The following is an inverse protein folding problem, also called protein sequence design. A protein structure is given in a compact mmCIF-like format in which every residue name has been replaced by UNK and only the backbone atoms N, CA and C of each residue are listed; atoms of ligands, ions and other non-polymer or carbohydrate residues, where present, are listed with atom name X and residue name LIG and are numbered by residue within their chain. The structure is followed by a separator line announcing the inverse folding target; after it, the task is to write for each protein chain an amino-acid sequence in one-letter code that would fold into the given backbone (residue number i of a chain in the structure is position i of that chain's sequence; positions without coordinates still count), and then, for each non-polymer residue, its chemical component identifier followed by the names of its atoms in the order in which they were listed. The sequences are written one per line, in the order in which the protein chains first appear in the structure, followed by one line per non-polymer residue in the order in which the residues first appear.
data_IF_717462592508
#
_entry.id   IF_717462592508
#
_cell.length_a   1.000
_cell.length_b   1.000
_cell.length_c   1.000
_cell.angle_alpha   90.00
_cell.angle_beta   90.00
_cell.angle_gamma   90.00
#
_symmetry.space_group_name_H-M   'P 1'
#
loop_
_entity.id
_entity.type
_entity.pdbx_description
1 polymer ?
#
# COMPACT_ATOMS: atom_id res chain seq x y z
N UNK A 1 12.91 43.62 74.91
CA UNK A 1 12.92 42.08 75.04
C UNK A 1 12.48 42.05 73.73
N UNK A 2 12.90 41.62 72.47
CA UNK A 2 13.10 40.34 71.89
C UNK A 2 11.90 39.21 72.00
N UNK A 3 12.06 39.20 70.76
CA UNK A 3 12.50 39.17 69.90
C UNK A 3 11.81 37.28 68.66
N UNK A 4 11.87 37.45 67.88
CA UNK A 4 11.33 35.63 66.57
C UNK A 4 10.56 36.08 65.73
N UNK A 5 10.82 36.56 65.04
CA UNK A 5 10.98 35.51 63.43
C UNK A 5 10.00 34.48 63.01
N UNK A 6 9.69 34.32 61.83
CA UNK A 6 9.93 34.86 60.51
C UNK A 6 10.36 33.63 59.89
N UNK A 7 9.38 34.11 58.36
CA UNK A 7 9.56 32.79 56.58
C UNK A 7 8.79 32.11 57.17
N UNK A 8 8.19 31.59 55.99
CA UNK A 8 8.10 32.24 54.41
C UNK A 8 8.14 31.16 53.28
N UNK A 9 7.52 30.39 52.83
CA UNK A 9 7.54 28.99 51.97
C UNK A 9 7.75 29.37 50.58
N UNK A 10 9.80 29.77 50.61
CA UNK A 10 10.80 29.88 49.27
C UNK A 10 10.99 28.67 49.50
N UNK A 11 10.33 27.49 48.80
CA UNK A 11 10.93 26.25 48.70
C UNK A 11 10.20 25.82 47.52
N UNK A 12 11.12 25.00 46.20
CA UNK A 12 12.17 25.33 45.44
C UNK A 12 12.15 25.78 43.95
N UNK A 13 12.66 26.75 43.73
CA UNK A 13 11.97 27.43 42.25
C UNK A 13 13.03 26.23 41.55
N UNK A 14 14.16 26.46 41.83
CA UNK A 14 15.09 24.81 41.07
C UNK A 14 14.62 23.43 41.25
N UNK A 15 13.18 23.35 41.74
CA UNK A 15 12.87 21.57 41.47
C UNK A 15 11.55 21.68 40.71
N UNK A 16 11.24 23.11 40.45
CA UNK A 16 10.39 23.21 39.26
C UNK A 16 11.69 23.20 37.98
N UNK A 17 12.21 24.15 37.97
CA UNK A 17 13.18 23.38 37.07
C UNK A 17 14.01 22.83 36.41
N UNK A 18 14.18 21.79 37.25
CA UNK A 18 14.81 20.44 37.33
C UNK A 18 13.73 19.85 36.44
N UNK A 19 12.31 19.74 37.36
CA UNK A 19 11.47 18.81 36.76
C UNK A 19 10.79 19.31 35.26
N UNK A 20 10.99 19.81 34.56
CA UNK A 20 10.58 20.71 33.78
C UNK A 20 11.69 20.24 32.73
N UNK A 21 13.39 20.88 32.87
CA UNK A 21 14.06 20.19 32.19
C UNK A 21 14.06 18.42 32.36
N UNK A 22 14.10 17.60 33.12
CA UNK A 22 13.85 16.28 33.41
C UNK A 22 12.46 15.91 32.20
N UNK A 23 11.47 16.57 32.43
CA UNK A 23 10.24 16.43 31.14
C UNK A 23 10.72 16.76 29.86
N UNK A 24 11.08 17.61 29.10
CA UNK A 24 12.16 18.37 28.33
C UNK A 24 13.09 17.11 27.50
N UNK A 25 13.77 16.04 28.80
CA UNK A 25 15.13 15.61 28.23
C UNK A 25 14.15 14.38 28.10
N UNK A 26 12.95 13.74 28.51
CA UNK A 26 11.95 12.49 28.32
C UNK A 26 11.45 12.56 26.76
N UNK A 27 10.75 14.05 26.80
CA UNK A 27 10.13 14.16 25.41
C UNK A 27 11.04 14.25 24.34
N UNK A 28 12.39 14.90 24.68
CA UNK A 28 12.80 14.60 22.99
C UNK A 28 13.62 12.94 23.17
N UNK A 29 14.12 12.53 24.12
CA UNK A 29 14.19 11.31 24.02
C UNK A 29 13.40 10.30 23.27
N UNK A 30 12.27 10.69 23.98
CA UNK A 30 10.52 10.06 23.14
C UNK A 30 10.65 10.33 21.66
N UNK A 31 11.18 11.85 21.24
CA UNK A 31 10.99 11.90 20.00
C UNK A 31 12.19 11.51 18.95
N UNK A 32 13.49 11.21 19.73
CA UNK A 32 14.76 10.70 18.97
C UNK A 32 14.23 9.14 18.97
N UNK A 33 13.71 8.52 19.94
CA UNK A 33 13.08 6.94 19.74
C UNK A 33 12.20 7.22 18.72
N UNK A 34 10.93 7.66 18.58
CA UNK A 34 10.35 7.36 17.75
C UNK A 34 11.21 7.25 16.12
N UNK A 35 11.63 8.33 15.80
CA UNK A 35 12.45 8.86 14.72
C UNK A 35 13.40 7.16 14.46
N UNK A 36 14.13 7.04 15.70
CA UNK A 36 15.19 6.01 15.18
C UNK A 36 14.24 4.65 14.55
N UNK A 37 13.16 4.52 14.75
CA UNK A 37 12.62 3.20 14.29
C UNK A 37 12.09 3.49 12.62
N UNK A 38 12.08 4.73 12.46
CA UNK A 38 11.48 4.91 10.85
C UNK A 38 12.45 5.15 10.27
N UNK A 39 13.69 6.21 11.06
CA UNK A 39 14.96 6.00 10.49
C UNK A 39 15.75 4.90 10.11
N UNK A 40 15.98 3.72 10.82
CA UNK A 40 16.33 2.75 10.54
C UNK A 40 16.46 2.18 9.05
N UNK A 41 14.96 2.54 8.77
CA UNK A 41 14.08 1.68 7.77
C UNK A 41 14.32 2.88 6.26
N UNK A 42 14.35 3.70 6.52
CA UNK A 42 14.32 4.74 5.52
C UNK A 42 16.36 5.43 5.21
N UNK A 43 16.90 4.96 6.02
CA UNK A 43 18.16 4.70 6.00
C UNK A 43 18.94 3.65 5.22
N UNK A 44 18.19 2.52 5.41
CA UNK A 44 18.45 1.43 4.84
C UNK A 44 18.08 1.67 3.31
N UNK A 45 16.76 2.48 3.05
CA UNK A 45 16.33 3.02 1.56
C UNK A 45 17.66 4.04 0.90
N UNK A 46 17.42 4.82 1.90
CA UNK A 46 18.41 6.06 1.46
C UNK A 46 19.94 5.17 0.86
N UNK A 47 20.66 4.52 1.56
CA UNK A 47 21.48 3.96 0.93
C UNK A 47 21.35 3.06 0.26
N UNK A 48 20.60 2.23 -0.17
CA UNK A 48 20.07 1.87 -1.67
C UNK A 48 19.91 2.47 -2.71
N UNK A 49 18.99 3.89 -2.56
CA UNK A 49 18.92 5.04 -3.74
C UNK A 49 20.58 5.68 -4.10
N UNK A 50 21.37 5.28 -3.28
CA UNK A 50 22.93 6.20 -3.29
C UNK A 50 24.08 5.01 -4.10
N UNK A 51 23.26 3.85 -3.75
CA UNK A 51 24.01 2.83 -4.78
C UNK A 51 23.26 3.19 -6.21
N UNK A 52 22.42 3.55 -6.53
CA UNK A 52 21.74 3.47 -8.04
C UNK A 52 22.23 4.12 -8.46
N UNK A 53 23.26 5.77 -8.04
CA UNK A 53 23.60 6.58 -8.72
C UNK A 53 24.98 5.93 -9.91
N UNK A 54 26.30 4.53 -8.97
CA UNK A 54 26.82 4.09 -9.11
C UNK A 54 26.72 3.09 -10.15
N UNK A 55 25.34 2.45 -9.95
CA UNK A 55 25.44 1.29 -11.03
C UNK A 55 25.08 2.04 -12.49
N UNK A 56 25.00 3.42 -12.63
CA UNK A 56 24.15 4.07 -14.09
C UNK A 56 25.43 4.17 -15.27
N UNK A 57 26.38 3.45 -15.04
CA UNK A 57 27.23 3.58 -16.10
C UNK A 57 27.65 1.88 -16.88
N UNK A 58 27.14 0.76 -16.87
CA UNK A 58 27.44 -0.15 -17.72
C UNK A 58 26.41 -0.43 -18.32
N UNK A 59 26.90 -0.67 -19.72
CA UNK A 59 26.17 -0.86 -21.01
C UNK A 59 25.35 -2.28 -20.73
N UNK A 60 23.98 -2.23 -20.69
CA UNK A 60 23.52 -3.38 -20.65
C UNK A 60 23.17 -4.12 -22.34
N UNK A 61 24.14 -5.12 -22.74
CA UNK A 61 23.60 -5.47 -24.34
C UNK A 61 21.95 -5.56 -25.09
N UNK A 62 21.99 -5.43 -26.19
CA UNK A 62 21.01 -5.31 -26.93
C UNK A 62 20.32 -6.68 -26.92
N UNK A 63 19.06 -6.64 -26.75
CA UNK A 63 18.30 -7.43 -26.68
C UNK A 63 18.15 -8.51 -27.62
N UNK A 64 18.51 -9.67 -26.89
CA UNK A 64 18.50 -11.39 -27.05
C UNK A 64 17.59 -11.44 -28.39
N UNK A 65 17.75 -12.03 -29.79
CA UNK A 65 16.55 -12.53 -30.48
C UNK A 65 17.02 -13.64 -30.00
N UNK A 66 15.70 -14.38 -29.12
CA UNK A 66 15.66 -15.67 -28.89
C UNK A 66 15.81 -16.66 -29.55
N UNK A 67 16.89 -17.52 -30.61
CA UNK A 67 16.37 -18.33 -31.42
C UNK A 67 15.57 -19.73 -31.14
N UNK A 68 14.38 -19.99 -31.45
CA UNK A 68 13.53 -21.05 -31.12
C UNK A 68 14.21 -22.58 -31.05
N UNK A 69 14.74 -22.49 -31.77
CA UNK A 69 15.77 -24.20 -31.95
C UNK A 69 16.48 -24.68 -30.86
N UNK A 70 16.50 -23.72 -30.30
CA UNK A 70 17.71 -23.94 -29.02
C UNK A 70 17.25 -24.75 -27.57
N UNK A 71 15.91 -24.82 -27.64
CA UNK A 71 15.47 -25.23 -26.28
C UNK A 71 15.09 -26.36 -26.15
N UNK A 72 15.40 -27.41 -27.10
CA UNK A 72 14.99 -28.73 -26.88
C UNK A 72 15.73 -30.16 -26.50
N UNK A 73 16.93 -29.90 -25.92
CA UNK A 73 18.15 -30.78 -25.31
C UNK A 73 18.36 -31.04 -24.37
N UNK A 74 18.06 -29.84 -23.26
CA UNK A 74 18.94 -30.14 -22.14
C UNK A 74 17.74 -30.86 -21.03
N UNK A 75 17.91 -31.65 -20.56
CA UNK A 75 17.57 -32.86 -20.08
C UNK A 75 17.73 -32.13 -18.55
N UNK A 76 16.47 -32.38 -17.57
CA UNK A 76 16.79 -31.78 -15.96
C UNK A 76 17.55 -31.99 -15.02
N UNK A 77 18.92 -31.04 -15.11
CA UNK A 77 19.84 -31.56 -14.15
C UNK A 77 19.86 -31.10 -12.76
N UNK A 78 19.95 -32.26 -11.95
CA UNK A 78 19.97 -32.50 -10.53
C UNK A 78 20.38 -31.36 -10.07
N UNK A 79 19.90 -30.83 -8.91
CA UNK A 79 20.34 -29.88 -7.81
C UNK A 79 20.15 -28.17 -8.93
N UNK A 80 19.09 -28.16 -9.67
CA UNK A 80 18.81 -27.13 -10.79
C UNK A 80 17.34 -26.84 -10.72
N UNK A 81 16.95 -25.47 -10.81
CA UNK A 81 15.74 -25.19 -11.23
C UNK A 81 15.60 -24.73 -12.67
N UNK A 82 16.57 -24.33 -13.14
CA UNK A 82 17.33 -23.76 -14.58
C UNK A 82 18.85 -24.70 -14.81
N UNK A 83 18.97 -25.22 -15.84
CA UNK A 83 20.28 -25.52 -15.96
C UNK A 83 20.71 -25.64 -18.12
N UNK A 84 21.31 -24.31 -18.48
CA UNK A 84 21.70 -24.18 -19.81
C UNK A 84 22.96 -23.63 -19.63
N UNK A 85 23.81 -23.21 -20.41
CA UNK A 85 25.41 -22.43 -20.93
C UNK A 85 25.03 -21.61 -20.08
N UNK A 86 24.21 -20.46 -20.39
CA UNK A 86 23.99 -19.12 -20.33
C UNK A 86 23.07 -18.89 -19.11
N UNK A 87 22.55 -19.45 -18.68
CA UNK A 87 21.73 -19.70 -17.54
C UNK A 87 21.46 -20.59 -16.50
N UNK A 88 22.23 -20.98 -15.23
CA UNK A 88 22.05 -21.76 -14.10
C UNK A 88 21.43 -21.52 -12.59
N UNK A 89 20.05 -21.49 -12.43
CA UNK A 89 19.34 -21.48 -11.31
C UNK A 89 19.27 -22.85 -10.30
N UNK A 90 19.91 -22.89 -9.52
CA UNK A 90 19.98 -23.48 -8.20
C UNK A 90 18.48 -23.91 -8.10
N UNK A 91 18.46 -25.26 -7.20
CA UNK A 91 17.39 -25.25 -6.67
C UNK A 91 17.97 -25.55 -5.34
N UNK A 92 17.63 -23.99 -4.05
CA UNK A 92 17.79 -24.25 -3.22
C UNK A 92 17.20 -24.39 -2.27
N UNK A 93 17.65 -25.29 -1.43
CA UNK A 93 16.70 -25.64 0.25
C UNK A 93 16.16 -24.79 0.79
N UNK A 94 15.31 -24.23 1.10
CA UNK A 94 14.55 -22.86 1.66
C UNK A 94 14.67 -23.16 2.98
N UNK A 95 15.11 -24.24 3.91
CA UNK A 95 15.85 -24.08 5.15
C UNK A 95 17.05 -24.83 5.49
N UNK A 96 18.18 -24.36 4.32
CA UNK A 96 19.52 -24.20 4.48
C UNK A 96 20.08 -23.90 5.71
N UNK A 97 21.47 -24.67 6.23
CA UNK A 97 21.74 -24.27 7.54
C UNK A 97 22.13 -23.28 8.03
N UNK A 98 23.17 -22.42 6.40
CA UNK A 98 23.79 -21.09 6.67
C UNK A 98 22.74 -20.13 6.50
N UNK A 99 21.29 -20.13 6.50
CA UNK A 99 20.38 -19.24 6.76
C UNK A 99 19.57 -19.34 8.35
N UNK A 100 19.75 -20.03 8.95
CA UNK A 100 18.90 -20.34 9.76
C UNK A 100 19.01 -19.63 11.00
N UNK A 101 20.52 -19.06 11.10
CA UNK A 101 20.25 -18.30 12.29
C UNK A 101 19.64 -16.54 11.91
N UNK A 102 19.28 -16.21 10.67
CA UNK A 102 18.64 -15.39 9.79
C UNK A 102 17.24 -15.31 9.87
N UNK A 103 16.91 -16.32 10.33
CA UNK A 103 15.00 -16.75 10.46
C UNK A 103 14.61 -16.74 12.31
N UNK A 104 13.90 -15.60 11.48
CA UNK A 104 13.08 -14.82 13.61
C UNK A 104 11.13 -15.32 12.97
N UNK A 105 11.23 -15.62 14.18
CA UNK A 105 9.45 -15.51 14.08
C UNK A 105 8.99 -14.13 14.54
N UNK A 106 8.20 -13.16 13.91
CA UNK A 106 7.69 -12.52 14.90
C UNK A 106 6.40 -12.92 15.29
N UNK A 107 5.92 -11.85 16.55
CA UNK A 107 4.58 -11.91 17.16
C UNK A 107 3.89 -11.77 16.20
N UNK A 108 2.38 -12.15 16.23
CA UNK A 108 1.42 -11.48 14.78
C UNK A 108 0.70 -10.13 15.86
N UNK A 109 0.68 -9.24 14.69
CA UNK A 109 -0.23 -8.49 14.90
C UNK A 109 -1.23 -8.23 15.75
N UNK A 110 -1.33 -7.44 17.16
CA UNK A 110 -2.63 -7.63 18.06
C UNK A 110 -3.36 -6.89 17.69
N UNK A 111 -4.62 -6.96 16.66
CA UNK A 111 -5.53 -6.05 16.52
C UNK A 111 -6.66 -5.64 17.70
N UNK A 112 -7.37 -4.61 17.43
CA UNK A 112 -8.50 -4.24 17.76
C UNK A 112 -9.54 -5.25 18.36
N UNK A 113 -9.87 -5.96 19.94
CA UNK A 113 -10.97 -6.95 20.52
C UNK A 113 -12.22 -6.30 20.09
N UNK A 114 -12.59 -4.94 19.44
CA UNK A 114 -13.67 -4.18 19.65
C UNK A 114 -14.18 -4.40 18.04
N UNK A 115 -15.43 -5.21 18.02
CA UNK A 115 -16.24 -5.50 16.86
C UNK A 115 -16.65 -4.50 15.89
N UNK A 116 -16.52 -3.63 14.50
CA UNK A 116 -16.53 -3.27 13.45
C UNK A 116 -18.08 -2.32 14.13
N UNK A 117 -17.93 -1.03 14.15
CA UNK A 117 -19.33 -0.15 14.41
C UNK A 117 -19.85 0.00 12.88
N UNK A 118 -19.32 -0.17 12.22
CA UNK A 118 -20.29 0.32 10.81
C UNK A 118 -19.83 -1.05 10.14
N UNK A 119 -20.87 -1.12 9.20
CA UNK A 119 -20.44 -2.33 7.80
C UNK A 119 -21.06 -1.16 6.50
N UNK A 120 -20.58 -2.26 5.58
CA UNK A 120 -21.52 -2.00 4.15
C UNK A 120 -21.97 -3.00 3.49
N UNK A 121 -22.89 -3.21 3.06
CA UNK A 121 -24.00 -4.41 2.38
C UNK A 121 -24.46 -3.55 1.44
N UNK A 122 -24.01 -4.25 -0.14
CA UNK A 122 -24.36 -3.68 -1.12
C UNK A 122 -23.97 -1.89 -1.46
N UNK A 123 -24.61 -1.11 -1.32
CA UNK A 123 -23.89 0.52 -1.36
C UNK A 123 -25.39 0.74 -0.42
N UNK A 124 -25.02 0.01 0.59
CA UNK A 124 -26.28 0.60 2.19
C UNK A 124 -25.05 1.06 2.92
N UNK A 125 -24.37 1.89 3.94
CA UNK A 125 -23.91 2.13 5.06
C UNK A 125 -25.14 1.89 6.07
N UNK A 126 -23.99 1.11 7.09
CA UNK A 126 -25.01 0.79 8.17
C UNK A 126 -24.57 0.92 9.62
N UNK A 127 -24.79 1.50 10.33
CA UNK A 127 -24.69 1.61 12.32
C UNK A 127 -24.59 0.35 12.36
N UNK A 128 -24.01 -0.80 13.31
CA UNK A 128 -24.14 -1.86 13.56
C UNK A 128 -24.27 -1.72 15.54
N UNK A 129 -25.69 -1.13 15.81
CA UNK A 129 -26.12 -0.66 16.42
C UNK A 129 -25.77 -2.15 18.01
N UNK A 130 -26.32 -3.60 17.69
CA UNK A 130 -25.58 -4.26 18.61
C UNK A 130 -24.60 -4.18 19.16
N UNK A 131 -23.35 -3.36 18.50
CA UNK A 131 -21.91 -3.40 19.28
C UNK A 131 -22.02 -1.70 19.74
N UNK A 132 -22.72 -1.17 19.36
CA UNK A 132 -22.45 0.46 19.92
C UNK A 132 -22.28 0.47 21.36
N UNK A 133 -22.85 -0.55 22.42
CA UNK A 133 -22.29 -0.51 23.58
C UNK A 133 -21.12 -0.54 24.19
N UNK A 134 -20.06 -1.52 22.66
CA UNK A 134 -18.67 -1.70 23.07
C UNK A 134 -18.29 -0.12 23.11
N UNK A 135 -18.97 0.69 22.96
CA UNK A 135 -17.88 1.73 22.27
C UNK A 135 -18.50 3.15 23.33
N UNK A 136 -19.26 2.75 24.13
CA UNK A 136 -19.78 4.24 24.78
C UNK A 136 -21.47 3.46 25.03
N UNK A 137 -22.43 4.61 25.93
CA UNK A 137 -23.70 5.07 25.73
C UNK A 137 -24.15 5.13 24.54
N UNK A 138 -25.41 4.44 24.07
CA UNK A 138 -25.85 4.27 22.97
C UNK A 138 -26.36 5.41 22.34
N UNK A 139 -27.15 6.23 23.44
CA UNK A 139 -27.71 7.46 23.47
C UNK A 139 -26.88 9.32 22.74
N UNK A 140 -25.32 8.64 23.13
CA UNK A 140 -24.31 9.28 23.14
C UNK A 140 -23.48 9.44 22.25
N UNK A 141 -23.69 8.54 21.06
CA UNK A 141 -22.67 8.49 19.99
C UNK A 141 -23.13 8.61 18.69
N UNK A 142 -22.66 9.53 18.47
CA UNK A 142 -23.10 10.54 17.34
C UNK A 142 -21.62 9.87 15.87
N UNK A 143 -22.52 9.50 14.78
CA UNK A 143 -21.43 8.99 13.79
C UNK A 143 -21.91 10.19 12.48
N UNK A 144 -20.67 10.21 12.10
CA UNK A 144 -21.28 10.92 10.61
C UNK A 144 -20.03 9.84 9.34
N UNK A 145 -20.48 10.32 8.26
CA UNK A 145 -19.49 9.75 7.32
C UNK A 145 -19.53 10.75 6.20
N UNK A 146 -17.90 11.18 5.71
CA UNK A 146 -17.27 11.47 4.53
C UNK A 146 -16.86 10.76 3.26
N UNK A 147 -17.11 11.45 2.59
CA UNK A 147 -16.93 10.61 0.99
C UNK A 147 -15.39 11.32 0.62
N UNK A 148 -14.50 9.98 0.31
CA UNK A 148 -13.01 10.54 -0.35
C UNK A 148 -13.20 10.38 -1.62
N UNK A 149 -12.69 11.81 -2.72
CA UNK A 149 -12.78 11.75 -3.52
C UNK A 149 -11.58 11.82 -4.30
N UNK A 150 -10.98 11.58 -5.58
CA UNK A 150 -9.35 11.96 -6.02
C UNK A 150 -10.21 13.04 -7.15
N UNK A 151 -9.09 14.14 -7.08
CA UNK A 151 -9.72 15.33 -8.54
C UNK A 151 -8.33 15.34 -8.94
N UNK A 152 -8.70 14.83 -10.55
CA UNK A 152 -7.70 14.96 -11.54
C UNK A 152 -6.85 16.36 -11.34
N UNK A 153 -5.89 16.76 -11.66
CA UNK A 153 -5.82 18.25 -11.58
C UNK A 153 -5.77 18.79 -12.68
N UNK A 154 -6.25 20.10 -13.24
CA UNK A 154 -6.21 20.54 -14.29
C UNK A 154 -4.90 21.25 -14.51
N UNK A 155 -3.58 21.24 -13.85
CA UNK A 155 -2.27 21.95 -13.95
C UNK A 155 -1.47 20.62 -13.16
N UNK A 156 -0.19 20.46 -13.57
CA UNK A 156 0.81 19.72 -13.27
C UNK A 156 1.67 20.48 -12.26
N UNK A 157 1.54 19.10 -10.93
CA UNK A 157 2.71 19.27 -9.81
C UNK A 157 2.99 18.04 -9.47
N UNK A 158 3.93 17.89 -9.44
CA UNK A 158 5.40 16.76 -8.93
C UNK A 158 4.78 15.68 -7.86
N UNK A 159 3.91 16.38 -7.00
CA UNK A 159 2.86 15.25 -6.08
C UNK A 159 1.29 15.31 -6.28
N UNK A 160 0.95 15.76 -7.86
CA UNK A 160 -0.63 14.88 -8.36
C UNK A 160 -1.30 13.82 -8.31
N UNK A 161 -0.58 13.05 -7.88
CA UNK A 161 -1.29 11.58 -7.35
C UNK A 161 -1.68 11.36 -5.90
N UNK A 162 -0.96 12.55 -5.21
CA UNK A 162 -1.45 12.68 -3.62
C UNK A 162 -2.48 13.97 -3.77
N UNK A 163 -2.99 14.35 -4.61
CA UNK A 163 -4.62 15.03 -4.50
C UNK A 163 -5.95 14.51 -4.31
N UNK A 164 -6.27 14.50 -3.19
CA UNK A 164 -8.02 14.33 -2.91
C UNK A 164 -8.07 15.17 -2.11
N UNK A 165 -9.66 15.33 -2.00
CA UNK A 165 -10.35 15.59 -1.38
C UNK A 165 -11.39 15.01 -0.11
N UNK A 166 -11.70 15.25 1.18
CA UNK A 166 -12.72 14.41 1.80
C UNK A 166 -14.13 15.62 2.05
N UNK A 167 -15.05 14.80 2.13
CA UNK A 167 -16.47 15.85 2.03
C UNK A 167 -16.51 16.11 3.49
N UNK A 168 -17.31 17.19 3.79
CA UNK A 168 -17.85 17.64 5.11
C UNK A 168 -18.75 16.21 5.49
N UNK A 169 -18.78 16.02 7.13
CA UNK A 169 -19.28 14.97 7.67
C UNK A 169 -20.60 15.54 7.71
N UNK A 170 -21.22 14.13 6.99
CA UNK A 170 -22.50 14.04 6.98
C UNK A 170 -22.96 13.18 7.82
N UNK A 171 -23.84 13.73 9.09
CA UNK A 171 -24.53 12.70 10.02
C UNK A 171 -25.40 11.83 9.68
N UNK A 172 -25.21 10.95 10.20
CA UNK A 172 -26.41 9.49 10.13
C UNK A 172 -26.66 8.44 11.67
N UNK A 173 -27.67 7.96 11.78
CA UNK A 173 -28.26 7.16 13.01
C UNK A 173 -28.17 5.83 12.62
N UNK A 174 -28.36 5.23 11.33
CA UNK A 174 -29.13 4.20 10.82
C UNK A 174 -28.29 3.33 10.01
N UNK A 175 -28.86 3.64 8.55
CA UNK A 175 -28.47 3.80 7.39
C UNK A 175 -28.50 4.93 6.55
N UNK A 176 -27.25 4.79 5.30
CA UNK A 176 -27.36 5.49 4.43
C UNK A 176 -27.03 5.12 3.19
N UNK A 177 -27.96 5.17 2.16
CA UNK A 177 -27.79 4.60 0.67
C UNK A 177 -26.79 5.28 -0.02
N UNK A 178 -25.58 4.99 -0.26
CA UNK A 178 -24.59 5.72 -1.19
C UNK A 178 -24.95 6.04 -2.69
N UNK A 179 -24.72 7.29 -3.01
CA UNK A 179 -24.79 6.97 -4.65
C UNK A 179 -23.84 6.58 -5.33
N UNK A 180 -23.71 6.25 -6.92
CA UNK A 180 -23.24 5.42 -7.83
C UNK A 180 -21.85 5.71 -7.71
N UNK A 181 -21.41 7.46 -7.42
CA UNK A 181 -19.97 8.11 -7.43
C UNK A 181 -19.39 7.52 -6.42
N UNK A 182 -19.94 7.30 -5.40
CA UNK A 182 -19.31 7.32 -3.73
C UNK A 182 -18.53 5.94 -3.86
N UNK A 183 -17.24 5.89 -3.72
CA UNK A 183 -16.40 4.85 -3.80
C UNK A 183 -15.79 4.43 -2.23
N UNK A 184 -15.03 5.69 -1.42
CA UNK A 184 -14.68 5.62 -0.20
C UNK A 184 -14.97 6.29 0.74
N UNK A 185 -15.63 5.47 1.62
CA UNK A 185 -16.13 6.02 2.73
C UNK A 185 -15.48 6.41 4.30
N UNK A 186 -14.84 7.35 4.41
CA UNK A 186 -14.59 7.18 6.05
C UNK A 186 -16.20 8.09 7.07
N UNK A 187 -16.12 7.27 8.14
CA UNK A 187 -16.95 6.95 9.26
C UNK A 187 -15.60 7.45 10.36
N UNK A 188 -16.56 8.38 11.21
CA UNK A 188 -16.01 8.68 12.09
C UNK A 188 -17.32 8.90 13.45
N UNK A 189 -17.21 8.07 14.49
CA UNK A 189 -18.04 8.43 15.82
C UNK A 189 -17.69 8.89 16.70
N UNK A 190 -18.07 9.67 17.54
CA UNK A 190 -17.74 10.74 18.49
C UNK A 190 -18.82 10.65 19.69
N UNK A 191 -18.38 10.86 21.38
CA UNK A 191 -19.48 11.24 21.81
C UNK A 191 -18.84 12.57 22.71
N UNK A 192 -20.10 13.42 22.79
CA UNK A 192 -19.58 14.96 23.07
C UNK A 192 -18.99 15.03 24.44
N UNK A 193 -18.34 15.93 25.05
CA UNK A 193 -18.09 15.73 25.91
C UNK A 193 -18.38 17.58 26.39
N UNK A 194 -18.07 18.12 27.52
CA UNK A 194 -18.35 19.22 27.88
C UNK A 194 -17.49 20.33 27.17
N UNK A 195 -15.89 19.89 26.90
CA UNK A 195 -15.35 20.98 26.33
C UNK A 195 -14.93 20.38 25.20
N UNK A 196 -14.48 18.81 24.55
CA UNK A 196 -14.93 18.39 23.26
C UNK A 196 -15.20 16.94 22.80
N UNK A 197 -15.22 16.73 21.71
CA UNK A 197 -16.19 15.71 21.16
C UNK A 197 -14.51 14.60 21.35
N UNK A 198 -15.22 13.50 21.51
CA UNK A 198 -14.01 12.03 22.41
C UNK A 198 -14.43 11.27 20.59
N UNK A 199 -13.62 11.13 19.86
CA UNK A 199 -13.45 10.65 18.52
C UNK A 199 -13.49 8.56 19.49
N UNK A 200 -14.29 8.00 19.06
CA UNK A 200 -14.20 6.46 19.74
C UNK A 200 -14.43 5.17 18.69
N UNK A 201 -14.41 5.70 17.33
CA UNK A 201 -14.53 4.54 16.41
C UNK A 201 -14.55 5.40 15.14
N UNK A 202 -12.97 5.42 14.51
CA UNK A 202 -12.72 5.89 12.96
C UNK A 202 -12.92 4.03 11.81
N UNK A 203 -13.05 4.23 11.00
CA UNK A 203 -12.99 3.08 9.91
C UNK A 203 -13.59 3.90 8.76
N UNK A 204 -12.55 3.25 7.63
CA UNK A 204 -12.45 3.29 6.44
C UNK A 204 -13.42 2.14 5.31
N UNK A 205 -14.16 2.81 4.36
CA UNK A 205 -14.64 1.51 3.41
C UNK A 205 -14.51 2.13 1.89
N UNK A 206 -14.11 0.88 1.57
CA UNK A 206 -13.88 0.85 -0.14
C UNK A 206 -15.09 -0.20 -0.90
N UNK A 207 -16.30 0.79 -1.54
CA UNK A 207 -17.00 0.23 -2.49
C UNK A 207 -16.89 0.45 -3.79
N UNK A 208 -17.06 -1.00 -4.92
CA UNK A 208 -16.69 -0.88 -5.98
C UNK A 208 -17.98 -0.52 -6.62
N UNK A 209 -18.62 0.68 -7.07
CA UNK A 209 -20.02 0.83 -7.24
C UNK A 209 -20.11 1.00 -8.66
N UNK A 210 -21.36 0.47 -9.62
CA UNK A 210 -21.65 0.55 -10.73
C UNK A 210 -21.90 1.62 -11.33
N UNK A 211 -20.80 2.66 -11.62
CA UNK A 211 -20.81 4.23 -12.09
C UNK A 211 -21.30 4.31 -13.45
N UNK A 212 -21.81 5.55 -14.25
CA UNK A 212 -22.28 5.34 -15.26
C UNK A 212 -21.59 5.19 -16.54
N UNK A 213 -20.31 5.51 -16.69
CA UNK A 213 -19.14 5.18 -17.55
C UNK A 213 -19.17 3.75 -17.57
N UNK A 214 -18.89 2.86 -16.53
CA UNK A 214 -18.87 1.48 -16.28
C UNK A 214 -19.87 0.94 -17.00
N UNK A 215 -21.15 1.04 -16.37
CA UNK A 215 -22.77 1.12 -17.08
C UNK A 215 -22.62 0.67 -18.59
N UNK A 216 -22.04 1.92 -19.28
CA UNK A 216 -22.01 2.00 -20.73
C UNK A 216 -20.97 1.87 -20.98
N UNK A 217 -19.43 1.26 -20.01
CA UNK A 217 -18.27 0.30 -21.11
C UNK A 217 -19.01 -1.43 -21.05
N UNK A 218 -19.73 -1.81 -19.97
CA UNK A 218 -20.48 -3.10 -20.31
C UNK A 218 -21.21 -3.30 -20.98
N UNK A 219 -22.24 -2.15 -21.36
CA UNK A 219 -23.35 -2.25 -21.89
C UNK A 219 -22.66 -2.22 -23.87
N UNK A 220 -21.87 -1.44 -24.03
CA UNK A 220 -21.20 -1.55 -25.43
C UNK A 220 -19.98 -3.23 -25.78
N UNK A 221 -20.29 -3.67 -24.73
CA UNK A 221 -19.22 -5.13 -25.04
C UNK A 221 -19.55 -6.04 -24.41
N UNK A 222 -21.23 -5.86 -23.76
CA UNK A 222 -22.16 -7.47 -23.80
C UNK A 222 -22.65 -7.99 -25.33
N UNK A 223 -21.82 -8.38 -25.91
CA UNK A 223 -22.27 -9.69 -26.54
C UNK A 223 -22.50 -10.85 -26.44
N UNK A 224 -23.57 -11.04 -26.51
CA UNK A 224 -23.96 -12.68 -26.03
C UNK A 224 -23.56 -13.67 -26.37
N UNK A 225 -22.37 -13.83 -27.06
CA UNK A 225 -21.33 -15.17 -27.53
C UNK A 225 -19.75 -14.54 -27.16
N UNK A 226 -19.51 -13.61 -26.57
CA UNK A 226 -18.10 -13.70 -26.20
C UNK A 226 -17.47 -13.77 -24.62
N UNK A 227 -17.27 -15.05 -24.30
CA UNK A 227 -16.95 -14.84 -22.89
C UNK A 227 -15.65 -14.45 -22.68
N UNK A 228 -15.48 -13.45 -22.17
CA UNK A 228 -13.98 -12.95 -21.65
C UNK A 228 -13.66 -13.36 -20.52
N UNK A 229 -12.45 -13.89 -19.68
CA UNK A 229 -12.22 -13.99 -18.99
C UNK A 229 -11.51 -13.06 -18.20
N UNK A 230 -11.52 -12.61 -17.00
CA UNK A 230 -11.46 -11.76 -15.67
C UNK A 230 -9.94 -11.71 -15.44
N UNK A 231 -9.07 -11.32 -15.79
CA UNK A 231 -7.35 -10.94 -14.65
C UNK A 231 -7.44 -10.75 -13.67
N UNK A 232 -6.79 -11.41 -12.60
CA UNK A 232 -6.31 -10.96 -11.45
C UNK A 232 -4.78 -11.28 -11.14
N UNK A 233 -3.71 -10.09 -10.87
CA UNK A 233 -2.75 -9.86 -11.07
C UNK A 233 -2.85 -9.50 -8.94
N UNK A 234 -1.90 -10.42 -8.26
CA UNK A 234 -2.38 -10.08 -6.92
C UNK A 234 -0.29 -9.93 -6.71
N UNK A 235 0.04 -9.30 -6.25
CA UNK A 235 1.74 -8.97 -5.50
C UNK A 235 1.55 -9.10 -4.15
N UNK A 236 2.86 -9.40 -3.78
CA UNK A 236 3.63 -9.78 -2.08
C UNK A 236 4.74 -8.74 -2.51
N UNK A 237 4.82 -8.06 -1.64
CA UNK A 237 6.49 -7.28 -1.21
C UNK A 237 6.52 -7.83 0.18
N UNK A 238 8.24 -7.60 0.26
CA UNK A 238 9.19 -7.78 -0.61
C UNK A 238 9.47 -9.69 -0.62
N UNK A 239 8.80 -10.70 -1.23
CA UNK A 239 9.05 -12.01 -0.16
C UNK A 239 9.67 -12.46 -2.01
N UNK A 240 10.34 -13.24 -1.55
CA UNK A 240 11.24 -14.41 -2.69
C UNK A 240 10.59 -15.67 -2.57
N UNK A 241 10.69 -16.36 -3.47
CA UNK A 241 10.28 -17.97 -3.52
C UNK A 241 10.22 -18.71 -2.40
N UNK A 242 12.03 -18.68 -1.85
CA UNK A 242 12.46 -19.37 -0.88
C UNK A 242 11.83 -19.08 0.29
N UNK A 243 11.42 -17.37 0.63
CA UNK A 243 11.17 -16.38 1.79
C UNK A 243 9.23 -17.29 1.87
N UNK A 244 8.34 -17.16 1.28
CA UNK A 244 7.24 -18.01 0.85
C UNK A 244 7.15 -19.17 1.14
N UNK A 245 7.90 -20.01 1.02
CA UNK A 245 7.81 -21.15 1.46
C UNK A 245 7.93 -21.23 2.82
N UNK A 246 8.97 -20.85 3.67
CA UNK A 246 8.98 -20.68 5.08
C UNK A 246 7.97 -19.66 5.65
N UNK A 247 7.69 -18.73 5.08
CA UNK A 247 6.67 -18.02 5.68
C UNK A 247 4.76 -18.26 5.60
N UNK A 248 5.10 -18.73 4.25
CA UNK A 248 3.70 -18.95 4.24
C UNK A 248 2.83 -20.63 3.44
N UNK A 249 3.38 -21.58 4.58
CA UNK A 249 3.82 -22.88 3.94
C UNK A 249 2.22 -23.60 3.76
N UNK A 250 1.16 -22.77 4.16
CA UNK A 250 -0.22 -23.56 4.03
C UNK A 250 -0.99 -23.07 2.58
N UNK A 251 -0.23 -21.42 2.60
CA UNK A 251 -0.63 -20.75 0.97
C UNK A 251 0.30 -21.97 0.07
N UNK A 252 1.27 -21.69 -0.34
CA UNK A 252 2.18 -22.62 -0.91
C UNK A 252 1.56 -24.34 -1.07
N UNK A 253 0.83 -24.89 -0.03
CA UNK A 253 0.33 -26.48 0.12
C UNK A 253 -1.07 -25.85 -0.93
N UNK A 254 -1.59 -25.15 -0.63
CA UNK A 254 -2.96 -25.35 -1.17
C UNK A 254 -2.92 -24.71 -2.62
N UNK A 255 -1.56 -24.21 -3.20
CA UNK A 255 -1.40 -23.12 -4.80
C UNK A 255 -1.21 -25.05 -5.46
N UNK A 256 -0.25 -25.48 -4.79
CA UNK A 256 0.22 -27.05 -5.24
C UNK A 256 -1.05 -27.68 -5.32
N UNK A 257 -2.08 -27.93 -4.29
CA UNK A 257 -2.99 -28.84 -4.54
C UNK A 257 -4.37 -28.69 -5.37
N UNK A 258 -4.37 -27.00 -6.00
CA UNK A 258 -5.16 -26.32 -6.60
C UNK A 258 -4.25 -26.71 -8.01
N UNK A 259 -3.64 -27.25 -7.97
CA UNK A 259 -2.73 -27.39 -9.38
C UNK A 259 -1.94 -26.26 -10.27
N UNK A 260 -1.62 -25.35 -9.41
CA UNK A 260 -1.32 -23.69 -10.10
C UNK A 260 0.26 -23.82 -10.90
N UNK A 261 0.17 -23.13 -11.54
CA UNK A 261 1.37 -23.75 -12.27
C UNK A 261 2.58 -21.99 -11.47
N UNK A 262 3.65 -23.18 -11.22
CA UNK A 262 4.52 -22.70 -10.57
C UNK A 262 5.70 -22.22 -11.42
N UNK A 263 5.70 -21.06 -11.87
CA UNK A 263 7.13 -20.30 -12.95
C UNK A 263 8.67 -20.50 -12.20
N UNK A 264 8.81 -21.44 -11.86
CA UNK A 264 10.34 -21.90 -11.33
C UNK A 264 11.48 -21.69 -12.31
N UNK A 265 12.25 -20.42 -11.98
CA UNK A 265 13.43 -19.62 -12.92
C UNK A 265 12.99 -18.40 -12.68
N UNK A 266 11.56 -17.90 -13.03
CA UNK A 266 11.25 -16.65 -13.20
C UNK A 266 11.89 -15.83 -11.94
N UNK A 267 12.49 -14.51 -12.23
CA UNK A 267 13.12 -13.91 -11.35
C UNK A 267 12.43 -12.29 -11.94
N UNK A 268 13.16 -11.65 -10.88
CA UNK A 268 12.92 -9.98 -10.69
C UNK A 268 14.20 -9.35 -12.28
N UNK A 269 14.31 -8.86 -12.56
CA UNK A 269 14.46 -7.59 -13.59
C UNK A 269 15.13 -6.82 -12.81
N UNK A 270 15.19 -6.31 -11.80
CA UNK A 270 16.35 -5.53 -10.75
C UNK A 270 15.87 -5.48 -9.23
N UNK A 271 16.85 -4.57 -8.64
CA UNK A 271 16.43 -4.66 -7.42
C UNK A 271 15.06 -4.43 -6.33
N UNK A 272 14.56 -2.86 -7.37
CA UNK A 272 13.74 -2.65 -6.80
C UNK A 272 12.43 -2.89 -7.35
N UNK A 273 11.09 -2.01 -6.50
CA UNK A 273 9.58 -2.68 -6.58
C UNK A 273 9.23 -1.87 -8.09
N UNK A 274 9.85 -0.70 -8.64
CA UNK A 274 9.41 0.07 -9.77
C UNK A 274 10.10 -0.59 -10.81
N UNK A 275 10.94 -0.91 -11.17
CA UNK A 275 11.47 -1.46 -12.54
C UNK A 275 11.12 -2.77 -12.88
N UNK A 276 10.88 -3.80 -11.73
CA UNK A 276 10.27 -5.04 -12.17
C UNK A 276 8.67 -5.20 -12.30
N UNK A 277 8.13 -4.29 -11.70
CA UNK A 277 6.67 -4.08 -11.98
C UNK A 277 6.32 -3.24 -13.48
N UNK A 278 7.44 -2.53 -13.49
CA UNK A 278 7.39 -1.23 -14.97
C UNK A 278 7.28 -2.93 -16.03
N UNK A 279 8.53 -3.83 -15.73
CA UNK A 279 8.56 -5.11 -17.16
C UNK A 279 7.34 -5.49 -17.10
N UNK A 280 6.79 -5.61 -16.00
CA UNK A 280 5.25 -6.73 -15.83
C UNK A 280 4.22 -6.53 -16.21
N UNK A 281 4.11 -5.24 -15.93
CA UNK A 281 2.76 -4.59 -16.63
C UNK A 281 2.58 -3.51 -18.26
N UNK A 282 4.18 -3.60 -18.23
CA UNK A 282 4.38 -1.92 -19.83
C UNK A 282 5.21 -3.51 -20.59
N UNK A 283 5.93 -4.25 -19.95
CA UNK A 283 7.18 -4.98 -21.04
C UNK A 283 8.14 -3.81 -21.38
N UNK A 284 8.44 -3.44 -20.80
CA UNK A 284 9.47 -2.42 -20.42
C UNK A 284 10.85 -2.27 -19.32
N UNK A 285 12.36 -2.53 -19.46
CA UNK A 285 12.93 -2.42 -18.57
C UNK A 285 12.94 -0.52 -18.31
N UNK A 286 13.70 -0.25 -17.32
CA UNK A 286 13.67 0.83 -16.60
C UNK A 286 14.51 1.72 -17.61
N UNK A 287 15.30 1.58 -18.57
CA UNK A 287 15.88 2.55 -19.11
C UNK A 287 14.79 2.53 -20.62
N UNK A 288 14.44 1.95 -21.17
CA UNK A 288 13.37 1.64 -21.79
C UNK A 288 11.91 3.02 -21.36
N UNK A 289 11.62 2.81 -20.11
CA UNK A 289 10.93 3.28 -19.61
C UNK A 289 11.24 5.01 -19.60
N UNK A 290 12.86 5.30 -19.56
CA UNK A 290 12.70 6.81 -19.25
C UNK A 290 13.83 6.85 -20.46
N UNK A 291 13.16 6.55 -21.60
CA UNK A 291 13.31 6.63 -23.13
C UNK A 291 12.30 7.01 -23.73
N UNK A 292 10.77 7.10 -23.07
CA UNK A 292 9.91 6.73 -23.58
C UNK A 292 8.90 7.46 -23.29
N UNK A 293 8.48 7.26 -21.88
CA UNK A 293 6.61 7.07 -21.08
C UNK A 293 7.56 8.33 -19.98
N UNK A 294 8.90 7.90 -19.30
CA UNK A 294 8.93 8.56 -17.84
C UNK A 294 10.18 9.03 -17.69
N UNK A 295 10.82 10.15 -18.55
CA UNK A 295 12.43 10.90 -18.61
C UNK A 295 12.88 10.99 -17.74
N UNK A 296 12.55 11.16 -16.39
CA UNK A 296 13.03 11.41 -15.45
C UNK A 296 12.09 11.09 -14.08
N UNK A 297 12.05 11.16 -13.00
CA UNK A 297 10.89 11.07 -11.65
C UNK A 297 9.99 11.91 -11.68
N UNK A 298 10.02 13.13 -12.19
CA UNK A 298 9.08 14.47 -11.84
C UNK A 298 8.01 14.04 -13.69
N UNK A 299 8.32 13.56 -14.36
CA UNK A 299 7.50 12.99 -15.53
C UNK A 299 5.92 11.74 -14.87
N UNK A 300 4.88 12.54 -15.24
CA UNK A 300 4.19 11.41 -14.85
C UNK A 300 3.89 10.13 -15.89
N UNK A 301 4.19 8.89 -15.37
CA UNK A 301 3.81 7.58 -15.59
C UNK A 301 2.77 7.40 -16.68
N UNK A 302 1.75 8.42 -16.86
CA UNK A 302 0.56 8.41 -17.97
C UNK A 302 0.55 7.98 -19.20
N UNK A 303 1.66 8.05 -19.72
CA UNK A 303 2.00 7.94 -21.23
C UNK A 303 2.96 6.22 -21.78
N UNK A 304 3.18 5.71 -20.44
CA UNK A 304 3.44 4.67 -20.14
C UNK A 304 2.48 3.68 -21.20
N UNK A 305 2.63 2.28 -21.48
CA UNK A 305 2.28 1.53 -22.45
C UNK A 305 1.08 0.36 -21.33
N UNK A 306 0.97 0.91 -20.54
CA UNK A 306 0.40 -0.32 -19.17
C UNK A 306 -0.41 -1.16 -19.98
N UNK A 307 -0.61 -2.21 -19.14
CA UNK A 307 -1.62 -3.46 -19.60
C UNK A 307 -3.07 -3.40 -19.92
N UNK A 308 -3.38 -2.66 -18.58
CA UNK A 308 -4.50 -2.01 -18.02
C UNK A 308 -5.45 -1.11 -19.28
N UNK A 309 -4.25 -0.54 -20.27
CA UNK A 309 -4.98 0.02 -21.32
C UNK A 309 -5.61 -0.45 -21.84
N UNK A 310 -4.69 -2.03 -22.85
CA UNK A 310 -5.01 -2.69 -23.93
C UNK A 310 -6.53 -3.51 -23.22
N UNK A 311 -6.62 -3.55 -22.12
CA UNK A 311 -7.77 -4.43 -21.23
C UNK A 311 -8.94 -3.27 -21.52
N UNK A 312 -8.51 -1.87 -21.10
CA UNK A 312 -9.53 -1.00 -21.18
C UNK A 312 -9.99 -0.85 -22.73
N UNK A 313 -9.17 -0.61 -23.44
CA UNK A 313 -9.48 -0.59 -24.93
C UNK A 313 -10.04 -1.78 -25.38
N UNK A 314 -10.25 -2.76 -25.22
CA UNK A 314 -10.88 -4.23 -25.29
C UNK A 314 -12.46 -4.07 -24.43
N UNK A 315 -12.32 -3.28 -23.77
CA UNK A 315 -13.65 -2.78 -22.75
C UNK A 315 -13.89 -3.66 -21.33
N UNK A 316 -12.72 -3.91 -21.19
CA UNK A 316 -12.40 -4.49 -19.18
C UNK A 316 -12.91 -3.37 -18.39
N UNK A 317 -13.31 -3.43 -17.22
CA UNK A 317 -12.98 -3.20 -16.43
C UNK A 317 -11.83 -2.79 -15.30
N UNK A 318 -11.45 -2.30 -15.41
CA UNK A 318 -10.04 -1.96 -14.63
C UNK A 318 -9.45 -1.70 -13.32
N UNK A 319 -9.18 -2.11 -12.56
CA UNK A 319 -8.16 -1.77 -11.25
C UNK A 319 -6.76 -1.62 -10.99
N UNK A 320 -6.53 -0.68 -10.11
CA UNK A 320 -5.27 -0.59 -9.61
C UNK A 320 -5.71 -0.42 -8.15
N UNK A 321 -4.93 -0.95 -7.27
CA UNK A 321 -4.46 -0.66 -6.08
C UNK A 321 -3.41 -1.70 -5.05
N UNK A 322 -2.90 -0.77 -4.44
CA UNK A 322 -1.46 -0.87 -3.89
C UNK A 322 -1.65 -0.09 -2.38
N UNK A 323 -1.07 -0.83 -1.34
CA UNK A 323 -0.94 -0.50 -0.05
C UNK A 323 0.22 0.67 0.62
N UNK A 324 0.85 1.34 1.50
CA UNK A 324 1.66 2.03 1.61
C UNK A 324 1.87 2.91 0.50
N UNK A 325 0.93 3.38 0.96
CA UNK A 325 0.93 4.95 -0.48
C UNK A 325 2.13 5.72 -0.32
N UNK A 326 3.04 6.35 0.85
CA UNK A 326 4.42 6.67 0.59
C UNK A 326 5.29 6.00 -0.02
N UNK A 327 5.55 4.50 0.10
CA UNK A 327 6.53 4.11 -0.49
C UNK A 327 5.86 3.63 -1.76
N UNK A 328 4.62 3.32 -1.93
CA UNK A 328 3.53 2.80 -3.39
C UNK A 328 5.12 2.84 -4.55
N UNK A 329 5.00 1.71 -5.43
CA UNK A 329 5.68 1.54 -6.57
C UNK A 329 5.61 2.62 -7.79
N UNK A 330 4.80 3.66 -8.12
CA UNK A 330 4.55 4.80 -8.83
C UNK A 330 4.94 6.12 -8.16
N UNK A 331 5.20 6.20 -6.94
CA UNK A 331 4.90 7.07 -6.47
C UNK A 331 5.96 7.51 -5.26
N UNK A 332 6.59 6.62 -5.41
CA UNK A 332 8.09 6.43 -3.97
C UNK A 332 9.32 7.30 -5.13
N UNK A 333 9.14 8.54 -4.70
CA UNK A 333 10.23 9.83 -5.05
C UNK A 333 9.92 10.16 -7.02
N UNK A 334 8.70 9.57 -7.08
CA UNK A 334 8.05 9.93 -8.49
C UNK A 334 6.85 10.67 -8.43
N UNK A 335 6.49 10.88 -9.76
CA UNK A 335 5.36 11.97 -9.49
C UNK A 335 4.11 11.09 -9.49
N UNK A 336 4.10 9.76 -10.16
CA UNK A 336 2.71 8.50 -10.13
C UNK A 336 2.35 9.12 -11.43
N UNK A 337 0.80 9.18 -11.08
CA UNK A 337 -0.63 9.36 -12.15
C UNK A 337 -0.68 10.94 -12.04
N UNK A 338 -0.55 11.30 -13.55
CA UNK A 338 -1.46 12.64 -13.56
C UNK A 338 -2.95 12.75 -13.38
N UNK A 339 -3.14 11.66 -14.65
CA UNK A 339 -4.80 11.30 -14.89
C UNK A 339 -5.04 10.03 -13.86
N UNK A 340 -6.46 9.78 -13.51
CA UNK A 340 -6.47 8.61 -13.08
C UNK A 340 -6.25 7.34 -13.79
N UNK A 341 -5.65 6.82 -13.01
CA UNK A 341 -4.89 5.20 -14.28
C UNK A 341 -6.11 4.37 -15.04
N UNK A 342 -6.96 3.87 -13.93
CA UNK A 342 -7.62 2.65 -14.45
C UNK A 342 -9.35 3.04 -13.32
N UNK A 343 -10.32 2.46 -14.07
CA UNK A 343 -11.66 2.45 -13.46
C UNK A 343 -11.64 2.71 -12.08
N UNK A 344 -11.11 1.98 -11.57
CA UNK A 344 -10.93 2.11 -9.87
C UNK A 344 -9.89 1.68 -9.23
N UNK A 345 -8.94 2.91 -8.72
CA UNK A 345 -8.16 3.40 -8.25
C UNK A 345 -7.80 3.64 -6.81
N UNK A 346 -6.95 2.80 -6.23
CA UNK A 346 -7.32 2.39 -4.54
C UNK A 346 -6.41 3.61 -3.90
N UNK A 347 -5.51 4.24 -4.46
CA UNK A 347 -4.60 5.27 -3.74
C UNK A 347 -5.03 6.27 -3.20
N UNK A 348 -6.56 7.33 -3.47
CA UNK A 348 -7.08 8.35 -2.53
C UNK A 348 -7.52 7.70 -1.08
N UNK A 349 -8.49 6.20 -0.93
CA UNK A 349 -8.30 5.34 0.03
C UNK A 349 -7.21 4.90 0.84
N UNK A 350 -6.37 4.55 0.16
CA UNK A 350 -4.94 4.36 0.97
C UNK A 350 -4.32 5.79 1.84
N UNK A 351 -4.16 6.68 1.28
CA UNK A 351 -3.67 8.54 1.57
C UNK A 351 -4.75 8.12 3.11
N UNK A 352 -5.84 8.40 2.89
CA UNK A 352 -6.56 8.88 3.77
C UNK A 352 -6.69 7.68 4.89
N UNK A 353 -6.19 6.23 4.66
CA UNK A 353 -6.05 5.53 6.06
C UNK A 353 -4.87 5.62 6.46
N UNK A 354 -3.84 6.38 6.03
CA UNK A 354 -2.73 6.33 6.23
C UNK A 354 -2.62 7.62 7.23
N UNK A 355 -3.19 8.73 7.17
CA UNK A 355 -3.58 10.28 7.81
C UNK A 355 -4.41 10.05 8.95
N UNK A 356 -5.22 9.17 8.61
CA UNK A 356 -6.29 8.99 10.18
C UNK A 356 -6.12 8.11 11.01
#
# INVERSE_FOLDING_TARGET
MVGGLGLGSQARPCLRLMLFVCLLAFLSVFYFFSDVTSVGYMELIRRTSEFETDFYYNTGPSTYLLDPSDNLTHAPREGYLVWNPSCRIPDIDPWHESIRHLIHRKDPVVCSTLPPLTRIHGHTLQLIHTNAHLYGPRDKINCCFQDINRHDADSFNNKVDDVYSVSACQPFTDTVNLTSEQQFILVKCVIPRLWKKKEIYTNLHAVVPIRKEIRKKLQNNLSPNHHRMSVLIVGIDSISRLNLIRTMPRTVSYLQNMSWVQMKGYNKMDDNTFPNLMAILTGMNYKQVSRSCMPNNKNPVDTCPFIWKNFSDQGYVTGYGEDEPTIGTFNYQKTGFFKTPTDYYLRPFMLAAERN
#
